data_IF_461160738704
#
_entry.id   IF_461160738704
#
_cell.length_a   1.000
_cell.length_b   1.000
_cell.length_c   1.000
_cell.angle_alpha   90.00
_cell.angle_beta   90.00
_cell.angle_gamma   90.00
#
_symmetry.space_group_name_H-M   'P 1'
#
loop_
_entity.id
_entity.type
_entity.pdbx_description
1 polymer ?
#
# COMPACT_ATOMS: atom_id res chain seq x y z
N UNK A 1 -24.32 15.26 0.78
CA UNK A 1 -24.35 14.00 1.10
C UNK A 1 -23.15 13.33 1.41
N UNK A 2 -22.09 12.90 2.36
CA UNK A 2 -20.77 12.42 2.63
C UNK A 2 -20.64 11.29 2.14
N UNK A 3 -19.80 11.02 0.83
CA UNK A 3 -19.95 9.64 0.00
C UNK A 3 -18.57 8.95 0.37
N UNK A 4 -17.94 9.48 1.02
CA UNK A 4 -17.01 8.93 2.19
C UNK A 4 -17.48 8.31 3.70
N UNK A 5 -18.23 8.81 4.38
CA UNK A 5 -19.39 8.24 5.13
C UNK A 5 -19.72 7.45 5.04
N UNK A 6 -21.02 7.33 3.81
CA UNK A 6 -21.78 6.36 3.20
C UNK A 6 -20.60 4.98 2.99
N UNK A 7 -19.91 5.21 2.47
CA UNK A 7 -19.22 3.96 2.51
C UNK A 7 -18.14 3.04 3.41
N UNK A 8 -17.85 3.84 4.56
CA UNK A 8 -16.89 3.59 5.70
C UNK A 8 -18.70 3.20 6.64
N UNK A 9 -19.45 3.70 6.77
CA UNK A 9 -21.04 3.10 7.25
C UNK A 9 -21.11 1.30 7.19
N UNK A 10 -20.73 0.72 5.47
CA UNK A 10 -20.82 -0.45 5.23
C UNK A 10 -19.86 -1.05 5.55
N UNK A 11 -18.74 -0.96 6.37
CA UNK A 11 -17.57 -1.96 6.68
C UNK A 11 -17.68 -2.64 7.85
N UNK A 12 -18.58 -3.72 8.03
CA UNK A 12 -18.60 -4.61 9.12
C UNK A 12 -17.15 -5.31 9.21
N UNK A 13 -17.35 -5.87 10.19
CA UNK A 13 -16.07 -7.11 10.91
C UNK A 13 -15.92 -7.64 9.32
N UNK A 14 -14.41 -8.48 9.37
CA UNK A 14 -13.72 -8.60 7.89
C UNK A 14 -14.62 -10.03 8.10
N UNK A 15 -15.21 -9.70 6.54
CA UNK A 15 -15.46 -11.36 5.75
C UNK A 15 -14.31 -12.10 5.96
N UNK A 16 -14.61 -13.36 5.90
CA UNK A 16 -13.58 -15.03 5.45
C UNK A 16 -13.29 -14.48 4.31
N UNK A 17 -13.41 -14.27 3.26
CA UNK A 17 -13.33 -13.67 2.15
C UNK A 17 -12.03 -12.58 1.80
N UNK A 18 -12.41 -11.63 2.72
CA UNK A 18 -11.55 -10.19 2.81
C UNK A 18 -10.24 -10.84 3.29
N UNK A 19 -10.52 -11.92 4.74
CA UNK A 19 -9.27 -12.11 5.58
C UNK A 19 -8.41 -12.72 4.29
N UNK A 20 -9.04 -13.98 3.59
CA UNK A 20 -8.42 -14.81 2.94
C UNK A 20 -7.94 -13.98 1.82
N UNK A 21 -7.93 -12.80 0.97
CA UNK A 21 -7.55 -11.98 0.02
C UNK A 21 -6.73 -11.14 0.25
N UNK A 22 -6.39 -10.90 1.80
CA UNK A 22 -5.72 -9.40 2.59
C UNK A 22 -4.09 -10.80 2.83
N UNK A 23 -5.02 -11.88 3.11
CA UNK A 23 -3.96 -13.15 3.20
C UNK A 23 -2.79 -12.88 2.20
N UNK A 24 -3.75 -13.49 1.11
CA UNK A 24 -2.60 -13.34 -0.05
C UNK A 24 -1.79 -12.03 -0.36
N UNK A 25 -2.12 -10.54 -0.40
CA UNK A 25 -1.58 -9.90 -0.04
C UNK A 25 0.00 -9.49 0.82
N UNK A 26 -1.17 -10.19 2.07
CA UNK A 26 0.24 -10.53 3.07
C UNK A 26 1.37 -11.03 2.79
N UNK A 27 1.38 -12.45 2.08
CA UNK A 27 2.64 -13.04 1.81
C UNK A 27 3.13 -12.41 0.43
N UNK A 28 2.49 -12.60 0.40
CA UNK A 28 2.87 -11.48 -1.37
C UNK A 28 3.94 -10.19 -0.81
N UNK A 29 3.71 -9.45 -0.24
CA UNK A 29 4.92 -8.31 1.17
C UNK A 29 5.55 -8.61 1.42
N UNK A 30 5.19 -10.12 2.23
CA UNK A 30 6.30 -10.89 3.45
C UNK A 30 7.70 -11.63 2.31
N UNK A 31 6.89 -12.04 0.80
CA UNK A 31 7.52 -12.68 0.05
C UNK A 31 9.03 -11.61 -0.62
N UNK A 32 8.84 -9.73 -0.54
CA UNK A 32 8.99 -9.16 -1.61
C UNK A 32 10.19 -8.81 -0.31
N UNK A 33 9.41 -8.58 0.91
CA UNK A 33 10.80 -8.37 2.23
C UNK A 33 11.14 -9.43 2.39
N UNK A 34 11.21 -10.68 2.48
CA UNK A 34 12.63 -11.60 1.83
C UNK A 34 13.66 -11.49 1.09
N UNK A 35 12.59 -11.21 -0.32
CA UNK A 35 13.36 -11.23 -1.41
C UNK A 35 14.42 -10.28 -1.70
N UNK A 36 14.15 -8.88 -0.89
CA UNK A 36 14.49 -7.74 -0.98
C UNK A 36 16.02 -7.15 -0.08
N UNK A 37 15.52 -7.85 1.45
CA UNK A 37 16.01 -7.73 2.64
C UNK A 37 16.46 -8.96 3.49
N UNK A 38 15.97 -9.89 3.02
CA UNK A 38 16.57 -11.53 3.53
C UNK A 38 15.48 -11.42 5.15
N UNK A 39 14.71 -10.72 4.98
CA UNK A 39 13.88 -10.34 6.37
C UNK A 39 12.60 -10.99 6.32
N UNK A 40 11.34 -11.32 7.53
CA UNK A 40 10.49 -11.39 6.92
C UNK A 40 9.42 -9.91 8.08
N UNK A 41 8.37 -9.78 7.64
CA UNK A 41 7.51 -8.86 7.92
C UNK A 41 7.16 -9.09 9.81
N UNK A 42 7.36 -8.43 10.93
CA UNK A 42 7.10 -8.07 12.04
C UNK A 42 6.99 -7.03 12.46
N UNK A 43 6.75 -7.19 14.03
CA UNK A 43 6.50 -5.84 14.42
C UNK A 43 5.11 -5.28 15.04
N UNK A 44 5.63 -4.25 14.50
CA UNK A 44 4.15 -2.47 14.71
C UNK A 44 3.74 -2.24 13.17
N UNK A 45 2.48 -2.47 12.91
CA UNK A 45 2.08 -2.06 11.24
C UNK A 45 1.14 -0.80 11.88
N UNK A 46 0.81 0.23 10.77
CA UNK A 46 -0.09 1.04 10.38
C UNK A 46 -0.97 0.81 9.37
N UNK A 47 -2.06 0.20 9.74
CA UNK A 47 -2.95 0.07 8.24
C UNK A 47 -3.77 1.29 7.93
N UNK A 48 -3.44 2.48 7.02
CA UNK A 48 -4.21 3.53 6.53
C UNK A 48 -5.23 2.83 5.42
N UNK A 49 -6.33 3.42 5.27
CA UNK A 49 -7.42 3.04 4.70
C UNK A 49 -7.82 1.53 5.09
N UNK A 50 -7.89 1.44 6.24
CA UNK A 50 -8.01 -0.13 6.64
C UNK A 50 -9.14 -0.97 6.21
N UNK A 51 -10.35 -0.01 5.98
CA UNK A 51 -11.40 -0.83 5.40
C UNK A 51 -12.33 -1.93 6.53
N UNK A 52 -12.58 -2.60 5.91
CA UNK A 52 -13.04 -3.99 7.10
C UNK A 52 -12.07 -4.17 7.80
N UNK A 53 -10.87 -3.86 7.91
CA UNK A 53 -9.93 -4.39 8.91
C UNK A 53 -9.29 -5.93 8.67
N UNK A 54 -9.23 -6.30 7.64
CA UNK A 54 -9.26 -7.72 6.72
C UNK A 54 -7.94 -7.43 6.74
N UNK A 55 -6.51 -6.67 6.52
CA UNK A 55 -5.59 -7.09 6.92
C UNK A 55 -4.59 -6.78 8.10
N UNK A 56 -5.14 -6.07 8.67
CA UNK A 56 -5.33 -5.80 10.54
C UNK A 56 -5.35 -7.28 10.74
N UNK A 57 -5.95 -7.58 10.77
CA UNK A 57 -6.78 -9.09 11.09
C UNK A 57 -5.51 -10.16 10.44
N UNK A 58 -5.14 -9.95 9.38
CA UNK A 58 -3.85 -10.92 9.08
C UNK A 58 -2.62 -10.57 9.68
N UNK A 59 -2.09 -9.37 9.62
CA UNK A 59 -1.17 -8.81 10.81
C UNK A 59 -1.60 -9.65 12.17
N UNK A 60 -2.68 -9.53 13.00
CA UNK A 60 -2.87 -10.18 14.43
C UNK A 60 -3.00 -11.41 14.14
N UNK A 61 -2.82 -12.46 13.07
CA UNK A 61 -3.08 -14.06 12.91
C UNK A 61 -1.29 -14.48 13.31
N UNK A 62 -0.85 -13.58 12.32
CA UNK A 62 0.87 -13.29 11.92
C UNK A 62 1.73 -12.70 13.59
N UNK A 63 1.29 -12.47 14.21
CA UNK A 63 1.53 -11.96 15.46
C UNK A 63 2.31 -10.54 15.45
N UNK A 64 1.48 -9.94 14.58
CA UNK A 64 2.00 -8.55 14.05
C UNK A 64 1.11 -7.58 14.79
N UNK A 65 1.72 -6.76 15.55
CA UNK A 65 0.69 -5.77 16.24
C UNK A 65 -0.11 -4.45 15.10
N UNK A 66 -1.10 -4.60 14.85
CA UNK A 66 -1.33 -3.80 13.52
C UNK A 66 -2.29 -2.79 14.52
N UNK A 67 -2.19 -1.37 13.77
CA UNK A 67 -3.30 0.31 14.16
C UNK A 67 -4.01 0.09 12.77
N UNK A 68 -5.37 -0.45 12.62
CA UNK A 68 -6.00 0.05 11.60
C UNK A 68 -6.76 1.49 11.85
N UNK A 69 -6.45 2.76 10.73
CA UNK A 69 -6.72 3.76 10.74
C UNK A 69 -8.09 3.89 9.17
N UNK A 70 -9.05 4.39 9.69
CA UNK A 70 -9.83 4.96 8.35
C UNK A 70 -11.18 5.66 8.65
N UNK A 71 -11.65 6.38 7.21
CA UNK A 71 -12.61 7.66 7.84
C UNK A 71 -13.69 6.70 8.66
N UNK A 72 -14.20 6.99 9.89
CA UNK A 72 -14.72 8.78 9.73
C UNK A 72 -13.71 8.69 11.14
N UNK A 73 -12.92 7.89 12.05
CA UNK A 73 -12.16 8.01 12.88
C UNK A 73 -11.24 8.50 12.72
N UNK A 74 -10.67 8.56 11.72
CA UNK A 74 -9.18 9.34 10.99
C UNK A 74 -9.51 9.55 9.80
N UNK A 75 -8.79 10.94 9.40
CA UNK A 75 -9.05 12.15 8.56
C UNK A 75 -7.27 11.98 7.89
N UNK A 76 -7.22 11.20 6.98
CA UNK A 76 -5.74 10.60 6.39
C UNK A 76 -5.36 12.19 5.38
N UNK A 77 -5.90 13.10 5.33
CA UNK A 77 -5.73 14.33 4.86
C UNK A 77 -5.17 15.49 5.49
N UNK A 78 -5.94 15.03 7.21
CA UNK A 78 -5.78 16.39 8.20
C UNK A 78 -5.41 15.79 9.51
N UNK A 79 -5.43 14.50 9.96
CA UNK A 79 -5.04 13.68 11.04
C UNK A 79 -3.68 13.20 11.16
N UNK A 80 -3.15 13.68 12.68
CA UNK A 80 -1.64 13.03 12.81
C UNK A 80 -1.86 11.60 13.16
N UNK A 81 -0.95 11.03 13.02
CA UNK A 81 -0.35 9.14 13.51
C UNK A 81 -0.51 9.41 14.97
N UNK A 82 -1.14 9.06 16.02
CA UNK A 82 -1.01 8.65 17.43
C UNK A 82 0.27 8.24 17.79
N UNK A 83 1.09 7.31 16.75
CA UNK A 83 1.97 6.74 17.03
C UNK A 83 3.31 8.14 17.14
N UNK A 84 4.51 7.47 17.89
CA UNK A 84 5.78 8.66 18.50
C UNK A 84 6.52 8.17 17.21
N UNK A 85 7.55 8.98 17.16
CA UNK A 85 8.64 9.23 16.33
C UNK A 85 9.26 7.73 15.83
N UNK A 86 9.51 6.99 14.98
CA UNK A 86 10.33 5.87 14.35
C UNK A 86 10.10 4.58 15.91
N UNK A 87 8.45 4.52 15.44
CA UNK A 87 8.01 3.60 16.38
C UNK A 87 7.60 2.53 15.79
N UNK A 88 7.29 2.50 14.26
CA UNK A 88 6.58 1.54 13.49
C UNK A 88 7.36 0.98 12.64
N UNK A 89 7.48 -0.23 12.41
CA UNK A 89 8.46 -1.29 11.40
C UNK A 89 8.04 -0.96 10.12
N UNK A 90 6.21 -1.27 9.78
CA UNK A 90 5.78 -0.72 8.32
C UNK A 90 4.58 -0.23 8.39
N UNK A 91 4.14 0.59 7.40
CA UNK A 91 3.00 1.39 7.09
C UNK A 91 2.29 0.64 5.91
N UNK A 92 1.09 0.17 5.84
CA UNK A 92 -0.09 -0.30 4.37
C UNK A 92 -0.65 0.89 4.38
N UNK A 93 -0.53 0.99 2.69
CA UNK A 93 -1.81 2.15 2.19
C UNK A 93 -2.60 0.89 0.89
N UNK A 94 -3.32 0.40 1.23
CA UNK A 94 -3.94 -0.80 -0.25
C UNK A 94 -5.29 -0.13 -0.48
N UNK A 95 -5.05 0.46 -2.10
CA UNK A 95 -6.00 1.68 -2.56
C UNK A 95 -6.63 2.95 -1.67
N UNK A 96 -5.83 3.80 -1.25
CA UNK A 96 -5.49 4.69 -0.47
C UNK A 96 -5.34 6.22 -0.93
N UNK A 97 -4.12 6.17 -1.55
CA UNK A 97 -3.13 6.96 -2.20
C UNK A 97 -4.04 7.33 -3.34
N UNK A 98 -4.55 6.97 -3.89
CA UNK A 98 -5.18 7.63 -5.26
C UNK A 98 -6.68 8.63 -4.74
N UNK A 99 -6.95 8.28 -3.18
CA UNK A 99 -8.17 9.37 -2.78
C UNK A 99 -7.54 10.16 -2.13
N UNK A 100 -6.06 10.38 -2.32
CA UNK A 100 -5.58 11.60 -1.22
C UNK A 100 -4.98 12.94 -2.36
N UNK A 101 -5.54 13.83 -2.24
CA UNK A 101 -5.44 15.15 -3.34
C UNK A 101 -4.09 15.36 -3.13
N UNK A 102 -3.62 15.89 -2.05
CA UNK A 102 -1.93 15.89 -1.91
C UNK A 102 -1.48 15.09 -0.82
N UNK A 103 -0.67 14.07 -0.80
CA UNK A 103 -0.23 12.78 -0.09
C UNK A 103 0.59 13.71 0.85
N UNK A 104 1.13 14.84 0.18
CA UNK A 104 2.73 15.12 1.07
C UNK A 104 2.77 15.33 2.67
N UNK A 105 1.35 15.63 3.04
CA UNK A 105 1.59 15.35 4.93
C UNK A 105 1.34 14.46 5.12
N UNK A 106 0.25 13.29 4.90
CA UNK A 106 0.24 11.75 5.20
C UNK A 106 1.55 11.52 5.15
N UNK A 107 2.62 11.04 3.93
CA UNK A 107 3.78 10.85 3.51
C UNK A 107 4.85 11.51 4.61
N UNK A 108 5.18 12.58 4.84
CA UNK A 108 5.52 13.13 6.12
C UNK A 108 5.54 12.49 7.52
N UNK A 109 3.81 12.11 7.63
CA UNK A 109 3.23 11.37 9.15
C UNK A 109 3.72 9.72 9.09
N UNK A 110 3.78 9.60 7.92
CA UNK A 110 4.50 8.03 7.79
C UNK A 110 5.70 8.28 8.21
N UNK A 111 6.70 8.75 7.08
CA UNK A 111 8.29 9.26 7.63
C UNK A 111 8.57 9.32 8.98
N UNK A 112 7.73 10.63 9.70
CA UNK A 112 8.44 10.64 11.00
C UNK A 112 7.75 9.13 12.33
N UNK A 113 6.98 8.31 12.11
CA UNK A 113 6.40 7.56 12.57
C UNK A 113 7.33 6.05 12.36
N UNK A 114 7.65 5.95 11.23
CA UNK A 114 8.54 4.99 10.30
C UNK A 114 9.75 4.82 11.13
N UNK A 115 10.50 3.64 12.15
CA UNK A 115 11.86 3.20 12.26
C UNK A 115 12.79 3.86 11.23
N UNK A 116 14.45 3.57 11.43
CA UNK A 116 15.35 3.77 10.39
C UNK A 116 14.94 2.40 9.57
N UNK A 117 14.82 2.33 8.38
CA UNK A 117 14.70 1.18 7.44
C UNK A 117 13.17 1.21 7.86
N UNK A 118 12.63 1.27 8.43
CA UNK A 118 10.82 0.98 8.31
C UNK A 118 10.53 1.07 6.53
N UNK A 119 9.18 -0.02 6.46
CA UNK A 119 8.55 -0.17 5.38
C UNK A 119 7.44 0.69 5.17
N UNK A 120 7.27 1.25 3.54
CA UNK A 120 5.96 1.96 3.20
C UNK A 120 5.88 0.71 2.14
N UNK A 121 4.13 0.27 2.03
CA UNK A 121 3.67 -0.77 1.25
C UNK A 121 2.40 0.51 0.26
N UNK A 122 2.63 0.10 -0.69
CA UNK A 122 1.49 1.25 -1.58
C UNK A 122 1.25 -0.44 -2.67
N UNK A 123 -0.35 -0.38 -2.83
CA UNK A 123 -1.28 -0.76 -3.65
C UNK A 123 -1.79 0.11 -4.35
N UNK A 124 -2.19 0.59 -5.54
CA UNK A 124 -3.19 1.44 -6.19
C UNK A 124 -3.30 1.21 -7.29
N UNK A 125 -4.32 1.99 -8.10
CA UNK A 125 -4.72 1.60 -9.49
C UNK A 125 -3.25 2.11 -10.38
N UNK A 126 -3.12 1.05 -11.35
CA UNK A 126 -2.12 1.43 -12.47
C UNK A 126 -2.95 2.31 -13.58
N UNK A 127 -2.86 4.03 -13.63
CA UNK A 127 -3.26 4.28 -14.74
C UNK A 127 -2.98 4.04 -15.56
N UNK A 128 -2.14 3.82 -16.20
CA UNK A 128 -1.57 3.43 -17.97
C UNK A 128 -2.26 1.87 -18.44
N UNK A 129 -2.53 1.35 -17.03
CA UNK A 129 -3.57 0.03 -17.71
C UNK A 129 -4.52 -0.07 -17.55
N UNK A 130 -5.41 1.02 -16.52
CA UNK A 130 -6.99 1.10 -16.23
C UNK A 130 -7.84 2.77 -16.32
N UNK A 131 -7.31 3.25 -17.50
CA UNK A 131 -7.56 4.79 -17.37
C UNK A 131 -8.99 4.59 -17.74
N UNK A 132 -9.82 3.62 -18.27
CA UNK A 132 -11.17 3.53 -18.70
C UNK A 132 -12.00 3.68 -17.70
N UNK A 133 -11.38 2.88 -16.17
CA UNK A 133 -12.02 2.56 -15.46
C UNK A 133 -12.03 3.45 -14.14
N UNK A 134 -10.69 3.76 -14.31
CA UNK A 134 -10.05 4.49 -12.44
C UNK A 134 -10.89 5.43 -12.15
N UNK A 135 -12.30 6.37 -12.84
CA UNK A 135 -12.90 7.40 -12.73
C UNK A 135 -14.38 6.63 -12.61
N UNK A 136 -14.98 5.26 -12.82
CA UNK A 136 -15.91 4.51 -12.34
C UNK A 136 -15.84 4.69 -10.84
N UNK A 137 -14.45 4.63 -10.27
CA UNK A 137 -15.17 5.14 -8.41
C UNK A 137 -15.07 6.88 -8.39
N UNK A 138 -16.09 7.36 -8.22
CA UNK A 138 -16.25 9.11 -8.13
C UNK A 138 -15.49 9.61 -6.81
N UNK A 139 -14.64 8.48 -6.21
CA UNK A 139 -13.91 8.94 -5.02
C UNK A 139 -12.24 8.89 -5.85
N UNK A 140 -12.24 8.65 -6.51
CA UNK A 140 -10.57 8.39 -7.24
C UNK A 140 -10.60 9.74 -7.58
N UNK A 141 -9.42 10.55 -6.92
CA UNK A 141 -9.26 11.91 -7.42
C UNK A 141 -7.82 12.12 -7.97
N UNK A 142 -6.58 11.22 -7.68
CA UNK A 142 -5.41 11.24 -8.33
C UNK A 142 -4.81 9.67 -8.88
N UNK A 143 -4.62 9.88 -10.16
CA UNK A 143 -4.38 8.98 -10.67
C UNK A 143 -2.73 8.68 -10.71
N UNK A 144 -2.14 7.51 -10.46
CA UNK A 144 -0.81 7.27 -10.34
C UNK A 144 -0.36 6.34 -11.76
N UNK A 145 1.08 6.28 -12.45
CA UNK A 145 1.93 5.38 -12.54
C UNK A 145 3.16 5.04 -12.39
N UNK A 146 3.80 3.76 -13.14
CA UNK A 146 4.53 3.62 -11.97
C UNK A 146 5.99 4.68 -11.41
N UNK A 147 6.04 5.12 -12.49
CA UNK A 147 6.97 6.76 -12.25
C UNK A 147 6.50 7.92 -11.24
N UNK A 148 4.99 7.97 -11.78
CA UNK A 148 4.15 9.18 -10.55
C UNK A 148 4.60 8.62 -9.67
N UNK A 149 4.32 7.70 -8.99
CA UNK A 149 4.41 6.84 -7.48
C UNK A 149 5.91 6.82 -6.39
N UNK A 150 6.81 6.39 -7.94
CA UNK A 150 8.29 6.04 -7.74
C UNK A 150 8.45 8.06 -7.47
N UNK A 151 8.53 8.78 -8.18
CA UNK A 151 8.82 10.21 -8.17
C UNK A 151 8.13 11.14 -6.69
N UNK A 152 7.09 10.55 -6.51
CA UNK A 152 6.12 10.90 -5.13
C UNK A 152 7.29 10.70 -4.16
N UNK A 153 7.11 9.75 -3.86
CA UNK A 153 7.68 9.05 -2.74
C UNK A 153 9.21 9.22 -2.72
N UNK A 154 9.87 9.78 -3.77
CA UNK A 154 11.29 10.19 -3.73
C UNK A 154 11.13 11.30 -3.03
N UNK A 155 10.44 12.32 -3.41
CA UNK A 155 10.09 13.45 -3.13
C UNK A 155 9.93 13.65 -1.58
N UNK A 156 9.20 12.80 -1.14
CA UNK A 156 8.99 12.19 0.31
C UNK A 156 10.28 12.08 1.66
N UNK A 157 11.16 11.70 0.27
CA UNK A 157 11.97 11.12 1.06
C UNK A 157 12.44 9.74 1.36
N UNK A 158 11.75 8.69 0.63
CA UNK A 158 11.73 7.08 0.37
C UNK A 158 12.51 7.02 -0.74
N UNK A 159 13.06 5.74 -0.73
CA UNK A 159 13.82 4.77 -1.43
C UNK A 159 13.03 4.10 -1.71
N UNK A 160 12.79 3.59 -3.06
CA UNK A 160 12.10 2.64 -3.83
C UNK A 160 12.67 1.22 -3.76
N UNK A 161 12.40 0.24 -3.13
CA UNK A 161 12.89 -1.00 -3.35
C UNK A 161 12.36 -1.74 -4.32
N UNK A 162 11.11 -1.86 -4.40
CA UNK A 162 10.48 -2.67 -5.35
C UNK A 162 9.36 -1.93 -5.82
N UNK A 163 8.75 -2.28 -7.02
CA UNK A 163 7.79 -1.41 -7.95
C UNK A 163 7.37 -2.66 -9.10
N UNK A 164 6.22 -2.60 -9.00
CA UNK A 164 5.58 -3.62 -9.69
C UNK A 164 4.13 -3.34 -10.20
N UNK A 165 4.15 -2.96 -11.93
CA UNK A 165 2.71 -2.77 -12.67
C UNK A 165 1.59 -3.65 -12.18
N UNK A 166 1.51 -4.51 -11.81
CA UNK A 166 0.57 -4.86 -11.44
C UNK A 166 0.49 -6.55 -11.91
N UNK A 167 0.72 -7.47 -11.95
CA UNK A 167 0.54 -8.68 -12.27
C UNK A 167 0.25 -10.33 -11.13
N UNK A 168 -0.36 -10.65 -10.59
CA UNK A 168 -1.32 -11.38 -9.94
C UNK A 168 -0.51 -12.39 -9.98
N UNK A 169 -0.88 -13.67 -10.99
CA UNK A 169 -0.10 -14.62 -11.11
C UNK A 169 2.39 -14.76 -10.92
N UNK A 170 2.38 -15.07 -9.84
CA UNK A 170 3.79 -14.85 -9.97
C UNK A 170 4.38 -16.22 -9.53
N UNK A 171 5.16 -16.66 -10.56
CA UNK A 171 6.40 -17.78 -10.51
C UNK A 171 7.53 -17.34 -9.55
N UNK A 172 8.41 -18.14 -8.55
CA UNK A 172 9.28 -17.39 -8.14
C UNK A 172 10.21 -16.94 -8.79
N UNK A 173 10.00 -17.11 -10.80
CA UNK A 173 10.77 -16.60 -11.57
C UNK A 173 10.76 -15.33 -12.31
N UNK A 174 8.78 -14.78 -11.69
CA UNK A 174 8.67 -13.72 -11.94
C UNK A 174 9.19 -12.46 -11.20
N UNK A 175 9.38 -12.88 -10.06
CA UNK A 175 10.30 -11.45 -8.90
C UNK A 175 11.90 -11.19 -9.21
N UNK A 176 12.33 -12.35 -10.70
CA UNK A 176 14.05 -12.40 -10.42
C UNK A 176 14.01 -11.68 -12.07
N UNK A 177 12.98 -11.27 -12.42
CA UNK A 177 13.05 -10.26 -13.90
C UNK A 177 13.22 -8.77 -13.72
N UNK A 178 14.12 -8.66 -14.38
CA UNK A 178 13.96 -6.86 -14.47
C UNK A 178 12.85 -5.86 -14.65
N UNK A 179 12.66 -4.80 -13.47
CA UNK A 179 11.58 -4.14 -13.97
C UNK A 179 10.76 -3.92 -15.27
N UNK A 180 12.00 -3.61 -16.16
CA UNK A 180 11.43 -3.12 -17.44
C UNK A 180 10.71 -3.94 -18.37
N UNK A 181 11.05 -5.31 -18.24
CA UNK A 181 10.74 -6.63 -18.70
C UNK A 181 9.07 -7.01 -18.20
N UNK A 182 9.19 -6.82 -17.19
CA UNK A 182 8.10 -6.88 -15.93
C UNK A 182 6.38 -6.04 -16.58
N UNK A 183 7.08 -4.62 -16.64
CA UNK A 183 6.40 -3.95 -17.86
C UNK A 183 5.26 -4.15 -18.95
N UNK A 184 6.36 -4.79 -20.42
CA UNK A 184 6.71 -4.86 -21.15
C UNK A 184 5.32 -6.34 -21.18
N UNK A 185 5.81 -7.46 -20.52
CA UNK A 185 4.68 -8.57 -20.14
C UNK A 185 3.59 -8.32 -19.71
N UNK A 186 3.78 -7.44 -18.40
CA UNK A 186 2.51 -7.25 -17.54
C UNK A 186 1.24 -6.35 -19.42
N UNK A 187 1.68 -5.37 -20.01
CA UNK A 187 0.81 -4.79 -20.81
C UNK A 187 0.27 -5.93 -22.00
N UNK A 188 1.13 -7.30 -21.94
CA UNK A 188 0.80 -8.29 -23.05
C UNK A 188 -0.72 -9.10 -22.34
N UNK A 189 -0.41 -9.00 -21.26
CA UNK A 189 -1.12 -10.63 -20.46
C UNK A 189 -3.03 -9.81 -19.98
N UNK A 190 -3.89 -10.10 -20.74
CA UNK A 190 -5.07 -9.61 -20.80
C UNK A 190 -5.03 -10.50 -18.80
N UNK A 191 -5.76 -9.84 -17.98
CA UNK A 191 -6.08 -10.28 -16.56
C UNK A 191 -5.60 -10.27 -15.61
N UNK A 192 -4.39 -9.42 -15.81
CA UNK A 192 -3.52 -9.41 -14.41
C UNK A 192 -4.31 -7.88 -13.57
N UNK A 193 -3.71 -8.57 -12.64
CA UNK A 193 -4.40 -6.55 -12.03
C UNK A 193 -3.63 -5.56 -12.29
N UNK A 194 -4.57 -4.44 -12.87
CA UNK A 194 -4.25 -3.84 -12.92
C UNK A 194 -3.83 -2.29 -12.11
N UNK A 195 -3.12 -2.52 -10.99
CA UNK A 195 -2.81 -2.24 -9.90
C UNK A 195 -1.30 -2.35 -9.64
N UNK A 196 -0.88 -1.04 -9.20
CA UNK A 196 0.90 -0.98 -8.81
C UNK A 196 0.96 -1.33 -7.45
N UNK A 197 2.24 -2.35 -7.27
CA UNK A 197 2.90 -3.03 -5.98
C UNK A 197 4.05 -1.98 -5.86
N UNK A 198 3.96 -1.12 -4.61
CA UNK A 198 5.26 -0.62 -4.50
C UNK A 198 5.75 -0.33 -2.83
N UNK A 199 6.68 -1.04 -2.89
CA UNK A 199 7.84 -1.11 -1.97
C UNK A 199 8.75 -0.01 -1.32
N UNK A 200 8.16 1.32 -0.36
CA UNK A 200 9.93 1.78 -0.25
C UNK A 200 10.47 1.64 1.26
N UNK A 201 11.38 1.86 1.79
CA UNK A 201 11.87 2.27 2.96
C UNK A 201 12.39 3.58 2.80
N UNK A 202 12.23 3.92 4.17
CA UNK A 202 12.66 5.17 5.00
C UNK A 202 14.45 5.29 4.69
N UNK A 203 14.68 6.64 4.26
CA UNK A 203 16.20 6.64 4.13
C UNK A 203 16.49 7.06 5.48
N UNK A 204 17.68 6.23 5.89
CA UNK A 204 18.35 6.79 7.28
C UNK A 204 18.52 8.02 6.59
N UNK A 205 18.19 9.31 7.67
CA UNK A 205 18.54 10.73 7.76
C UNK A 205 20.11 10.76 8.02
N UNK A 206 20.56 11.31 6.56
CA UNK A 206 22.13 12.00 6.23
C UNK A 206 22.61 13.42 7.30
#
# INVERSE_FOLDING_TARGET
MDIKKEYANNLAKPKKESICLNKRLFDTYNNIVNLKLNKSLWGINIDLGSGDKGFSEVCRINNITSYPYDYPEFDIEKDILSQSDESVDFVTMNAVIEHIKDPSSILKEIKRVLKNEGLLFIRTPNWQLDFKNFYNDPTHVKPYSPDTIKNTLKLAGFEVLFLEPGLIKKSRFWWKLPDRLKWRIASLIKGGTKSILCVAIKNKGK
#
